data_IF_318006767293
#
_entry.id   IF_318006767293
#
_cell.length_a   1.000
_cell.length_b   1.000
_cell.length_c   1.000
_cell.angle_alpha   90.00
_cell.angle_beta   90.00
_cell.angle_gamma   90.00
#
_symmetry.space_group_name_H-M   'P 1'
#
loop_
_entity.id
_entity.type
_entity.pdbx_description
1 polymer ?
#
# COMPACT_ATOMS: atom_id res chain seq x y z
N UNK A 1 11.30 -16.22 -38.97
CA UNK A 1 11.24 -15.47 -37.40
C UNK A 1 9.95 -16.31 -37.23
N UNK A 2 10.11 -16.60 -35.65
CA UNK A 2 8.85 -17.00 -35.15
C UNK A 2 8.24 -16.05 -35.01
N UNK A 3 6.50 -16.25 -34.78
CA UNK A 3 5.61 -15.36 -34.95
C UNK A 3 6.25 -14.65 -33.11
N UNK A 4 5.69 -13.43 -32.99
CA UNK A 4 6.03 -13.18 -31.59
C UNK A 4 4.56 -13.29 -30.84
N UNK A 5 4.53 -14.22 -29.90
CA UNK A 5 3.88 -14.39 -28.93
C UNK A 5 2.80 -13.64 -28.32
N UNK A 6 1.32 -13.74 -29.15
CA UNK A 6 0.49 -12.76 -29.00
C UNK A 6 -0.84 -13.44 -27.67
N UNK A 7 -0.73 -12.25 -26.74
CA UNK A 7 -1.47 -12.26 -25.51
C UNK A 7 -3.05 -11.58 -25.68
N UNK A 8 -3.99 -11.75 -24.89
CA UNK A 8 -4.87 -10.58 -24.65
C UNK A 8 -4.65 -9.91 -23.33
N UNK A 9 -3.87 -10.33 -22.33
CA UNK A 9 -3.13 -8.73 -21.79
C UNK A 9 -1.94 -9.47 -21.39
N UNK A 10 -1.08 -8.47 -21.30
CA UNK A 10 0.09 -8.06 -20.51
C UNK A 10 0.60 -7.62 -19.85
N UNK A 11 0.42 -7.65 -18.27
CA UNK A 11 0.74 -7.47 -16.93
C UNK A 11 1.84 -7.41 -16.27
N UNK A 12 2.87 -5.89 -16.05
CA UNK A 12 4.15 -5.79 -15.70
C UNK A 12 4.23 -5.41 -13.93
N UNK A 13 4.75 -6.34 -13.60
CA UNK A 13 4.57 -6.33 -11.76
C UNK A 13 4.01 -7.05 -11.22
N UNK A 14 4.62 -7.97 -10.46
CA UNK A 14 3.76 -9.43 -9.82
C UNK A 14 3.31 -9.37 -8.50
N UNK A 15 3.45 -7.94 -7.86
CA UNK A 15 3.10 -7.32 -6.54
C UNK A 15 1.26 -7.78 -6.53
N UNK A 16 0.79 -7.17 -5.46
CA UNK A 16 -0.82 -7.34 -5.05
C UNK A 16 -1.53 -6.87 -6.14
N UNK A 17 -1.11 -6.12 -6.64
CA UNK A 17 -2.15 -5.43 -7.67
C UNK A 17 -1.95 -6.07 -9.40
N UNK A 18 -0.91 -6.96 -9.34
CA UNK A 18 -0.72 -7.48 -10.90
C UNK A 18 -1.05 -8.77 -10.75
N UNK A 19 -0.88 -9.32 -9.32
CA UNK A 19 -1.18 -10.91 -9.22
C UNK A 19 -2.68 -11.11 -9.02
N UNK A 20 -3.25 -9.94 -8.22
CA UNK A 20 -4.97 -10.08 -8.13
C UNK A 20 -5.79 -9.82 -9.73
N UNK A 21 -4.97 -8.34 -10.74
CA UNK A 21 -5.33 -8.95 -11.81
C UNK A 21 -5.52 -10.13 -12.78
N UNK A 22 -4.21 -10.49 -12.45
CA UNK A 22 -3.90 -11.67 -13.20
C UNK A 22 -5.05 -13.09 -12.93
N UNK A 23 -4.96 -13.13 -11.87
CA UNK A 23 -6.18 -14.21 -11.27
C UNK A 23 -7.84 -13.97 -11.83
N UNK A 24 -8.01 -12.81 -12.18
CA UNK A 24 -9.48 -12.49 -12.29
C UNK A 24 -8.98 -12.65 -13.56
N UNK A 25 -8.14 -12.30 -14.68
CA UNK A 25 -8.04 -12.38 -16.34
C UNK A 25 -7.92 -13.98 -16.22
N UNK A 26 -7.19 -14.74 -15.51
CA UNK A 26 -7.09 -15.99 -16.30
C UNK A 26 -8.35 -16.58 -15.64
N UNK A 27 -8.96 -16.63 -14.62
CA UNK A 27 -10.41 -16.57 -14.33
C UNK A 27 -11.37 -16.90 -15.24
N UNK A 28 -11.56 -15.23 -16.10
CA UNK A 28 -11.77 -15.09 -16.71
C UNK A 28 -11.82 -15.92 -18.28
N UNK A 29 -10.99 -16.46 -18.87
CA UNK A 29 -9.85 -17.38 -19.90
C UNK A 29 -9.66 -16.38 -20.44
N UNK A 30 -9.08 -15.16 -19.99
CA UNK A 30 -7.85 -14.50 -20.96
C UNK A 30 -6.68 -15.01 -21.46
N UNK A 31 -5.86 -15.18 -21.82
CA UNK A 31 -5.12 -15.55 -22.22
C UNK A 31 -3.58 -14.39 -21.58
N UNK A 32 -3.02 -14.38 -20.52
CA UNK A 32 -2.57 -13.69 -19.49
C UNK A 32 -1.11 -13.50 -19.85
N UNK A 33 -0.06 -12.95 -19.88
CA UNK A 33 0.75 -13.02 -19.11
C UNK A 33 1.37 -11.78 -18.12
N UNK A 34 2.35 -12.28 -17.43
CA UNK A 34 3.01 -11.68 -15.90
C UNK A 34 4.39 -11.44 -16.30
N UNK A 35 4.65 -10.31 -16.24
CA UNK A 35 6.23 -10.13 -16.77
C UNK A 35 6.73 -9.36 -14.97
N UNK A 36 7.63 -9.87 -14.36
CA UNK A 36 8.07 -9.48 -13.26
C UNK A 36 9.90 -8.94 -13.24
N UNK A 37 10.27 -7.88 -12.58
CA UNK A 37 11.89 -7.95 -12.70
C UNK A 37 12.71 -8.68 -11.60
N UNK A 38 11.87 -9.28 -10.88
CA UNK A 38 12.18 -10.23 -8.95
C UNK A 38 12.41 -11.29 -9.60
N UNK A 39 12.68 -12.33 -9.09
CA UNK A 39 12.32 -14.10 -8.91
C UNK A 39 11.50 -13.87 -7.42
N UNK A 40 10.86 -14.63 -7.21
CA UNK A 40 9.68 -14.91 -6.02
C UNK A 40 9.90 -15.74 -5.23
N UNK A 41 9.87 -15.91 -4.20
CA UNK A 41 9.80 -15.17 -3.60
C UNK A 41 10.67 -13.74 -3.11
N UNK A 42 10.26 -12.71 -3.01
CA UNK A 42 10.95 -11.09 -3.01
C UNK A 42 10.80 -10.37 -1.85
N UNK A 43 11.61 -9.85 -1.22
CA UNK A 43 11.59 -8.93 -0.27
C UNK A 43 11.07 -7.82 -0.58
N UNK A 44 9.89 -6.81 -0.44
CA UNK A 44 9.12 -5.95 -0.50
C UNK A 44 9.03 -5.33 0.75
N UNK A 45 9.76 -3.93 0.91
CA UNK A 45 9.43 -2.93 2.19
C UNK A 45 7.97 -2.78 2.23
N UNK A 46 7.96 -2.99 3.65
CA UNK A 46 6.53 -2.53 4.44
C UNK A 46 5.95 -3.34 5.55
N UNK A 47 5.01 -2.59 6.14
CA UNK A 47 4.83 -3.36 7.82
C UNK A 47 4.04 -4.37 7.28
N UNK A 48 3.10 -4.74 6.29
CA UNK A 48 2.57 -5.81 6.01
C UNK A 48 1.20 -5.79 6.89
N UNK A 49 0.52 -4.37 6.52
CA UNK A 49 -0.36 -4.19 7.22
C UNK A 49 -1.42 -4.54 6.58
N UNK A 50 -2.40 -5.45 6.84
CA UNK A 50 -3.83 -5.44 5.89
C UNK A 50 -5.30 -5.13 6.54
N UNK A 51 -6.07 -4.25 5.50
CA UNK A 51 -7.26 -3.93 5.98
C UNK A 51 -8.36 -4.94 6.28
N UNK A 52 -9.09 -5.79 6.89
CA UNK A 52 -10.29 -6.55 7.00
C UNK A 52 -10.67 -6.85 5.61
N UNK A 53 -11.07 -5.65 4.57
CA UNK A 53 -11.96 -5.80 3.51
C UNK A 53 -11.19 -6.30 2.49
N UNK A 54 -9.47 -6.93 2.58
CA UNK A 54 -8.59 -7.09 1.94
C UNK A 54 -9.45 -8.39 1.28
N UNK A 55 -9.86 -9.24 2.04
CA UNK A 55 -10.12 -10.21 1.90
C UNK A 55 -11.29 -11.34 1.23
N UNK A 56 -12.50 -10.04 1.39
CA UNK A 56 -13.75 -9.84 0.41
C UNK A 56 -13.31 -9.27 -1.06
N UNK A 57 -12.31 -8.79 -1.23
CA UNK A 57 -11.60 -8.38 -2.68
C UNK A 57 -11.41 -9.18 -3.15
N UNK A 58 -9.77 -10.07 -2.50
CA UNK A 58 -10.02 -11.50 -2.89
C UNK A 58 -10.19 -12.16 -3.03
N UNK A 59 -11.92 -12.62 -2.69
CA UNK A 59 -12.43 -13.73 -2.63
C UNK A 59 -11.79 -14.78 -2.01
N UNK A 60 -11.02 -14.72 -0.54
CA UNK A 60 -10.51 -15.93 0.24
C UNK A 60 -10.91 -15.45 1.55
N UNK A 61 -11.50 -16.56 2.48
CA UNK A 61 -11.25 -16.21 3.51
C UNK A 61 -9.48 -16.25 4.41
N UNK A 62 -9.64 -15.32 5.26
CA UNK A 62 -8.12 -15.61 6.38
C UNK A 62 -7.43 -16.74 6.14
N UNK A 63 -8.33 -17.99 6.50
CA UNK A 63 -8.18 -19.44 6.82
C UNK A 63 -7.41 -20.22 5.85
N UNK A 64 -7.65 -19.33 4.63
CA UNK A 64 -7.18 -19.94 2.92
C UNK A 64 -5.95 -19.40 3.25
N UNK A 65 -5.16 -18.26 3.61
CA UNK A 65 -3.99 -18.29 3.36
C UNK A 65 -2.84 -19.02 4.14
N UNK A 66 -1.69 -19.35 4.00
CA UNK A 66 -1.11 -20.37 4.26
C UNK A 66 -0.20 -20.27 5.36
N UNK A 67 0.28 -19.38 5.30
CA UNK A 67 0.92 -18.49 6.06
C UNK A 67 0.81 -17.89 7.28
N UNK A 68 1.47 -17.22 8.09
CA UNK A 68 1.80 -16.61 9.39
C UNK A 68 0.81 -15.57 9.09
N UNK A 69 -0.44 -15.22 9.81
CA UNK A 69 -1.31 -14.20 9.81
C UNK A 69 -1.55 -13.57 11.35
N UNK A 70 -1.04 -12.76 11.31
CA UNK A 70 -1.08 -11.88 12.99
C UNK A 70 -2.52 -11.02 13.03
N UNK A 71 -3.66 -11.28 13.54
CA UNK A 71 -4.86 -10.34 14.16
C UNK A 71 -4.43 -10.02 15.44
N UNK A 72 -5.03 -8.61 15.21
CA UNK A 72 -4.45 -7.16 16.10
C UNK A 72 -6.07 -6.50 16.43
N UNK A 73 -6.50 -6.27 17.73
CA UNK A 73 -7.38 -5.85 18.05
C UNK A 73 -7.62 -4.28 18.89
N UNK A 74 -6.69 -4.05 18.77
CA UNK A 74 -6.46 -2.45 19.46
C UNK A 74 -5.06 -1.88 18.95
N UNK A 75 -4.95 -0.63 18.73
CA UNK A 75 -3.21 -0.25 18.22
C UNK A 75 -3.07 0.73 19.29
N UNK A 76 -2.00 0.65 19.79
CA UNK A 76 -1.03 1.55 21.07
C UNK A 76 -0.32 2.73 20.31
N UNK A 77 -1.49 4.41 19.98
CA UNK A 77 -0.45 5.18 19.32
C UNK A 77 -0.42 6.47 20.63
N UNK A 78 1.17 6.94 20.29
CA UNK A 78 1.87 7.71 21.18
C UNK A 78 1.57 9.19 20.15
N UNK A 79 1.23 10.08 20.97
CA UNK A 79 1.00 11.25 20.75
C UNK A 79 1.02 12.33 21.57
N UNK A 80 1.85 13.58 21.04
CA UNK A 80 2.16 14.79 21.66
C UNK A 80 2.61 13.94 23.73
N UNK A 81 3.34 13.27 23.59
CA UNK A 81 3.96 12.21 24.81
C UNK A 81 2.69 11.89 25.87
N UNK A 82 1.72 11.35 25.10
CA UNK A 82 0.43 10.71 25.81
C UNK A 82 0.39 9.18 24.84
N UNK A 83 0.03 8.36 25.89
CA UNK A 83 -0.42 7.23 25.04
C UNK A 83 -1.71 7.01 24.98
N UNK A 84 -2.57 6.26 23.75
CA UNK A 84 -3.85 5.95 23.30
C UNK A 84 -3.71 4.56 22.97
N UNK A 85 -4.82 4.06 23.94
CA UNK A 85 -5.18 2.59 23.52
C UNK A 85 -6.53 2.89 22.41
N UNK A 86 -6.45 2.16 21.68
CA UNK A 86 -7.84 2.69 20.42
C UNK A 86 -8.14 1.46 20.15
N UNK A 87 -9.19 0.95 20.17
CA UNK A 87 -10.05 -0.23 19.75
C UNK A 87 -9.94 -0.20 17.67
N UNK A 88 -9.32 -1.16 17.28
CA UNK A 88 -8.89 -1.07 16.19
C UNK A 88 -8.94 -2.60 15.74
N UNK A 89 -9.15 -2.73 14.31
CA UNK A 89 -8.78 -4.13 13.76
C UNK A 89 -8.12 -4.59 12.30
N UNK A 90 -7.30 -5.37 12.62
CA UNK A 90 -6.64 -5.41 11.06
C UNK A 90 -5.93 -7.34 11.13
N UNK A 91 -4.64 -7.42 9.83
CA UNK A 91 -4.00 -8.24 10.57
C UNK A 91 -2.49 -7.28 9.59
N UNK A 92 -1.30 -8.62 9.99
CA UNK A 92 0.05 -8.12 9.82
C UNK A 92 0.23 -9.63 9.12
N UNK A 93 0.98 -9.60 7.92
CA UNK A 93 1.34 -10.53 7.22
C UNK A 93 2.96 -10.02 6.89
N UNK A 94 3.57 -10.74 6.30
CA UNK A 94 4.77 -10.63 5.85
C UNK A 94 4.67 -11.08 4.25
N UNK A 95 5.56 -9.62 3.54
CA UNK A 95 5.55 -9.36 1.70
C UNK A 95 5.90 -10.34 1.06
N UNK A 96 7.26 -11.11 1.81
CA UNK A 96 8.05 -12.08 1.04
C UNK A 96 7.00 -13.26 1.16
N UNK A 97 5.70 -13.51 2.27
CA UNK A 97 5.34 -15.08 1.95
C UNK A 97 3.77 -14.32 1.00
N UNK A 98 3.46 -13.24 1.83
CA UNK A 98 1.88 -12.69 0.47
C UNK A 98 1.74 -12.31 -0.59
N UNK A 99 3.21 -11.52 -0.97
CA UNK A 99 3.50 -11.50 -2.59
C UNK A 99 3.51 -13.00 -3.44
N UNK A 100 4.04 -13.58 -3.04
CA UNK A 100 4.62 -15.39 -4.07
C UNK A 100 3.05 -16.00 -3.74
N UNK A 101 2.06 -16.06 -2.30
CA UNK A 101 1.18 -16.49 -2.31
C UNK A 101 0.09 -16.21 -3.66
N UNK A 102 0.13 -14.81 -3.41
CA UNK A 102 -0.94 -13.82 -4.68
C UNK A 102 -0.04 -14.41 -5.99
N UNK A 103 0.98 -14.75 -6.15
CA UNK A 103 1.28 -14.66 -7.10
C UNK A 103 0.93 -16.15 -7.96
N UNK A 104 1.38 -17.15 -6.91
CA UNK A 104 1.09 -18.65 -7.37
C UNK A 104 -0.52 -18.89 -7.27
N UNK A 105 -1.21 -18.15 -6.01
CA UNK A 105 -2.52 -18.57 -6.72
C UNK A 105 -3.38 -17.68 -8.03
N UNK A 106 -2.80 -17.01 -8.83
CA UNK A 106 -2.98 -16.71 -10.01
C UNK A 106 -3.56 -17.28 -10.75
N UNK A 107 -2.36 -18.36 -11.11
CA UNK A 107 -1.81 -19.19 -12.34
C UNK A 107 -1.78 -18.89 -13.71
N UNK A 108 -1.36 -17.27 -13.45
CA UNK A 108 -0.88 -16.95 -14.68
C UNK A 108 0.87 -17.61 -15.00
N UNK A 109 0.52 -17.27 -16.67
CA UNK A 109 1.55 -17.46 -16.87
C UNK A 109 2.79 -16.30 -16.91
N UNK A 110 4.17 -16.70 -15.97
CA UNK A 110 4.50 -15.71 -15.06
C UNK A 110 6.33 -15.90 -15.96
N UNK A 111 6.74 -14.77 -16.25
CA UNK A 111 8.74 -14.94 -17.15
C UNK A 111 9.03 -13.80 -15.63
N UNK A 112 9.71 -14.51 -14.90
CA UNK A 112 10.63 -13.94 -13.64
C UNK A 112 11.57 -13.40 -14.05
N UNK A 113 12.35 -12.16 -13.03
CA UNK A 113 13.71 -11.49 -13.55
C UNK A 113 13.64 -11.15 -15.15
N UNK A 114 12.38 -10.41 -15.31
CA UNK A 114 12.44 -9.86 -16.71
C UNK A 114 12.19 -8.35 -16.65
N UNK A 115 13.09 -7.57 -16.73
CA UNK A 115 12.91 -6.22 -17.38
C UNK A 115 12.25 -5.58 -17.77
N UNK A 116 11.19 -5.05 -18.21
CA UNK A 116 10.68 -4.24 -19.54
C UNK A 116 11.38 -2.68 -19.65
N UNK A 117 11.98 -2.80 -20.77
CA UNK A 117 13.18 -1.49 -20.99
C UNK A 117 11.96 -0.41 -22.01
N UNK A 118 11.04 -1.29 -23.22
CA UNK A 118 10.85 -0.77 -24.45
C UNK A 118 9.40 -1.27 -24.46
N UNK A 119 8.44 -0.31 -24.93
CA UNK A 119 6.81 -0.48 -24.85
C UNK A 119 6.58 0.18 -26.19
N UNK A 120 6.21 -0.41 -26.96
CA UNK A 120 5.70 0.17 -28.16
C UNK A 120 4.08 -0.14 -28.30
N UNK A 121 3.76 0.48 -29.52
CA UNK A 121 2.50 0.09 -30.10
C UNK A 121 2.77 -0.25 -31.96
N UNK A 122 2.23 -1.11 -32.39
CA UNK A 122 2.36 -2.11 -33.44
C UNK A 122 1.44 -1.29 -34.31
N UNK A 123 1.69 -1.49 -35.70
CA UNK A 123 0.44 -1.23 -36.64
C UNK A 123 -0.80 -1.99 -36.41
N UNK A 124 -0.96 -2.19 -35.69
CA UNK A 124 -2.28 -3.19 -35.76
C UNK A 124 -2.97 -2.92 -34.32
N UNK A 125 -2.29 -2.03 -33.25
CA UNK A 125 -2.77 -1.32 -32.18
C UNK A 125 -2.07 -2.40 -31.05
N UNK A 126 -1.60 -3.37 -30.90
CA UNK A 126 -1.12 -4.01 -30.05
C UNK A 126 0.09 -3.52 -29.33
N UNK A 127 0.33 -3.78 -28.41
CA UNK A 127 1.43 -3.52 -27.24
C UNK A 127 2.31 -4.13 -27.50
N UNK A 128 3.72 -3.79 -28.13
CA UNK A 128 4.45 -4.78 -28.09
C UNK A 128 5.72 -4.80 -26.62
N UNK A 129 6.57 -5.83 -25.96
CA UNK A 129 7.49 -5.51 -25.10
C UNK A 129 8.24 -6.08 -25.27
N UNK A 130 9.81 -5.65 -25.63
CA UNK A 130 10.90 -5.66 -25.81
C UNK A 130 11.64 -6.10 -27.25
N UNK A 131 9.84 -6.12 -28.16
CA UNK A 131 10.06 -7.03 -29.47
C UNK A 131 9.73 -8.73 -28.95
N UNK A 132 9.41 -8.73 -27.83
CA UNK A 132 9.75 -10.46 -27.74
C UNK A 132 8.12 -10.61 -27.21
N UNK A 133 7.00 -10.10 -26.59
CA UNK A 133 5.54 -9.99 -26.43
C UNK A 133 4.36 -9.12 -26.65
N UNK A 134 3.62 -9.24 -27.28
CA UNK A 134 2.49 -8.71 -27.86
C UNK A 134 1.33 -8.91 -26.93
N UNK A 135 0.59 -7.79 -26.79
CA UNK A 135 -0.54 -7.89 -26.25
C UNK A 135 -1.86 -6.79 -26.62
N UNK A 136 -3.38 -7.33 -26.44
CA UNK A 136 -4.13 -6.37 -26.83
C UNK A 136 -4.19 -5.28 -25.44
N UNK A 137 -4.26 -6.04 -24.72
CA UNK A 137 -4.07 -4.86 -22.86
C UNK A 137 -3.15 -4.81 -22.48
N UNK A 138 -2.25 -3.82 -22.08
CA UNK A 138 -1.28 -3.23 -21.12
C UNK A 138 -1.94 -3.00 -20.07
N UNK A 139 -1.49 -3.80 -18.78
CA UNK A 139 -1.59 -3.18 -17.32
C UNK A 139 -0.51 -3.51 -16.61
N UNK A 140 0.32 -1.84 -16.33
CA UNK A 140 1.41 -1.75 -15.26
C UNK A 140 0.73 -1.61 -14.01
N UNK A 141 1.51 -2.61 -13.24
CA UNK A 141 1.55 -2.76 -12.10
C UNK A 141 2.76 -2.98 -11.11
N UNK A 142 3.58 -1.99 -11.62
CA UNK A 142 5.21 -2.67 -11.17
C UNK A 142 5.40 -1.27 -9.93
N UNK A 143 4.48 -0.92 -9.17
CA UNK A 143 4.80 -0.08 -8.11
C UNK A 143 5.30 1.50 -8.41
N UNK A 144 5.79 1.99 -7.82
CA UNK A 144 5.98 3.64 -7.80
C UNK A 144 6.87 3.84 -8.66
N UNK A 145 7.90 2.83 -8.94
CA UNK A 145 8.78 2.66 -10.64
C UNK A 145 8.27 2.12 -12.12
N UNK A 146 6.95 1.59 -12.19
CA UNK A 146 6.48 0.97 -12.95
C UNK A 146 6.77 2.23 -14.32
N UNK A 147 7.56 0.73 -15.05
CA UNK A 147 8.02 1.42 -16.89
C UNK A 147 6.95 1.77 -17.30
N UNK A 148 5.57 0.87 -17.43
CA UNK A 148 4.41 1.38 -18.17
C UNK A 148 3.94 2.84 -17.70
N UNK A 149 3.93 3.36 -16.33
CA UNK A 149 3.43 4.28 -16.17
C UNK A 149 4.97 5.56 -16.23
N UNK A 150 5.89 5.04 -16.75
CA UNK A 150 6.45 6.09 -16.99
C UNK A 150 7.18 6.39 -18.57
N UNK A 151 6.77 5.15 -19.23
CA UNK A 151 6.25 5.59 -21.31
C UNK A 151 5.28 5.61 -21.51
N UNK A 152 4.15 5.70 -20.52
CA UNK A 152 2.80 6.35 -20.92
C UNK A 152 2.05 7.50 -20.53
N UNK A 153 2.78 7.67 -19.42
CA UNK A 153 2.46 9.22 -18.72
C UNK A 153 3.43 9.74 -17.91
N UNK A 154 4.52 10.38 -18.84
CA UNK A 154 5.63 10.89 -18.54
C UNK A 154 5.29 12.40 -17.38
N UNK A 155 3.96 12.98 -17.90
CA UNK A 155 3.41 13.90 -17.32
C UNK A 155 3.40 13.57 -15.62
N UNK A 156 3.05 12.41 -15.59
CA UNK A 156 3.15 11.87 -14.16
C UNK A 156 3.79 12.25 -13.03
N UNK A 157 3.92 13.41 -12.46
CA UNK A 157 4.65 13.64 -11.15
C UNK A 157 3.74 13.79 -10.20
N UNK A 158 4.01 12.45 -9.60
CA UNK A 158 3.38 11.98 -7.89
C UNK A 158 4.33 12.61 -6.80
N UNK A 159 3.86 13.61 -5.83
CA UNK A 159 4.03 13.63 -4.50
C UNK A 159 5.00 12.34 -3.67
N UNK A 160 5.62 12.36 -3.87
CA UNK A 160 6.16 10.97 -2.69
C UNK A 160 6.57 10.85 -1.46
N UNK A 161 5.98 9.98 -0.52
CA UNK A 161 6.52 9.93 0.64
C UNK A 161 7.42 9.30 0.89
N UNK A 162 8.31 9.48 1.60
CA UNK A 162 9.58 8.51 2.16
C UNK A 162 9.07 8.08 3.45
N UNK A 163 9.68 6.65 3.32
CA UNK A 163 9.61 5.64 4.47
C UNK A 163 10.98 5.02 4.62
N UNK A 164 10.98 4.64 5.53
CA UNK A 164 12.75 3.47 5.83
C UNK A 164 12.24 2.33 7.03
N UNK A 165 12.23 1.33 6.44
CA UNK A 165 11.94 0.60 7.88
C UNK A 165 12.61 -1.19 7.48
N UNK A 166 12.87 -1.38 8.44
CA UNK A 166 13.44 -3.14 8.46
C UNK A 166 12.06 -4.28 9.16
N UNK A 167 12.22 -5.51 8.63
CA UNK A 167 11.43 -6.31 8.81
C UNK A 167 13.03 -7.67 9.77
N UNK A 168 12.82 -7.81 10.73
CA UNK A 168 13.98 -8.80 10.91
C UNK A 168 13.42 -9.72 12.02
N UNK A 169 13.94 -10.96 12.28
CA UNK A 169 13.80 -12.22 13.10
C UNK A 169 14.29 -11.61 14.32
N UNK A 170 13.50 -11.73 15.60
CA UNK A 170 14.20 -11.47 17.08
C UNK A 170 14.13 -12.29 18.15
N UNK A 171 14.09 -12.85 19.11
CA UNK A 171 13.94 -14.04 19.83
C UNK A 171 12.70 -13.86 20.70
N UNK A 172 11.79 -14.67 20.48
CA UNK A 172 10.69 -14.44 20.77
C UNK A 172 9.99 -14.24 22.34
N UNK A 173 10.59 -15.00 23.00
CA UNK A 173 10.76 -14.35 24.68
C UNK A 173 10.95 -13.11 24.75
N UNK A 174 12.26 -12.76 24.33
CA UNK A 174 12.19 -11.31 24.32
C UNK A 174 11.14 -10.16 23.57
N UNK A 175 11.07 -10.84 22.68
CA UNK A 175 9.73 -9.73 22.13
C UNK A 175 8.23 -10.10 22.21
N UNK A 176 8.20 -10.88 23.57
CA UNK A 176 6.89 -10.98 23.99
C UNK A 176 6.95 -10.16 25.70
N UNK A 177 8.60 -10.24 26.25
CA UNK A 177 8.94 -9.67 27.26
C UNK A 177 8.84 -7.89 27.05
N UNK A 178 8.40 -7.39 25.71
CA UNK A 178 8.12 -5.99 25.33
C UNK A 178 6.88 -6.03 25.90
N UNK A 179 6.88 -4.12 25.89
CA UNK A 179 5.36 -3.74 25.95
C UNK A 179 4.57 -4.01 24.65
N UNK A 180 5.18 -4.04 23.17
CA UNK A 180 4.36 -4.43 22.26
C UNK A 180 4.16 -5.95 22.07
N UNK A 181 5.31 -6.44 22.59
CA UNK A 181 5.23 -8.31 22.25
C UNK A 181 4.49 -9.01 23.07
N UNK A 182 4.03 -8.29 24.65
CA UNK A 182 2.76 -8.61 25.59
C UNK A 182 1.33 -8.55 25.54
N UNK A 183 0.98 -8.01 24.25
CA UNK A 183 -0.22 -7.59 23.55
C UNK A 183 -0.39 -8.29 22.20
N UNK A 184 0.67 -8.78 21.71
CA UNK A 184 0.94 -8.28 19.98
C UNK A 184 0.47 -7.45 19.03
N UNK A 185 0.31 -6.14 19.39
CA UNK A 185 -0.34 -5.47 19.24
C UNK A 185 0.47 -4.65 18.86
N UNK A 186 0.09 -3.53 17.51
CA UNK A 186 1.00 -2.13 16.90
C UNK A 186 1.27 -1.47 17.46
N UNK A 187 2.45 -0.59 17.83
CA UNK A 187 2.73 0.54 18.02
C UNK A 187 2.80 1.77 17.25
N UNK A 188 2.31 2.54 17.28
CA UNK A 188 2.40 3.90 16.54
C UNK A 188 3.10 4.75 17.11
N UNK A 189 3.48 5.71 16.39
CA UNK A 189 4.43 7.36 17.32
C UNK A 189 3.81 8.11 16.23
N UNK A 190 3.00 8.90 16.28
CA UNK A 190 2.12 9.67 15.39
C UNK A 190 3.50 10.84 15.70
N UNK A 191 3.86 11.54 14.71
CA UNK A 191 4.38 12.62 14.69
C UNK A 191 3.76 14.03 14.85
N UNK A 192 4.61 14.81 15.66
CA UNK A 192 3.59 15.89 16.53
C UNK A 192 2.80 17.32 15.41
N UNK A 193 3.73 17.24 13.97
CA UNK A 193 3.71 17.70 13.05
C UNK A 193 2.38 17.38 12.40
N UNK A 194 1.73 16.13 12.37
CA UNK A 194 1.09 15.36 11.81
C UNK A 194 1.68 14.78 9.93
N UNK A 195 3.04 14.97 9.66
CA UNK A 195 3.53 14.89 8.46
C UNK A 195 4.10 13.33 8.30
N UNK A 196 3.39 12.61 9.38
CA UNK A 196 4.39 11.55 9.29
C UNK A 196 3.64 10.20 10.42
N UNK A 197 4.53 9.51 10.79
CA UNK A 197 4.00 8.52 11.63
C UNK A 197 5.60 7.03 11.69
N UNK A 198 5.74 6.83 13.01
CA UNK A 198 6.49 5.51 13.20
C UNK A 198 5.91 4.68 13.58
N UNK A 199 6.37 3.44 13.28
CA UNK A 199 5.60 1.92 13.85
C UNK A 199 6.68 1.08 14.51
N UNK A 200 6.33 0.08 15.05
CA UNK A 200 6.97 -0.90 15.55
C UNK A 200 5.51 -2.29 15.39
N UNK A 201 5.54 -3.04 14.71
CA UNK A 201 4.69 -4.09 14.73
C UNK A 201 5.20 -5.30 14.56
N UNK A 202 5.16 -6.28 15.82
CA UNK A 202 5.01 -7.24 16.29
C UNK A 202 4.51 -8.57 14.91
N UNK A 203 4.94 -9.30 14.62
CA UNK A 203 4.58 -10.62 13.59
C UNK A 203 5.12 -12.00 14.55
N UNK A 204 4.61 -12.48 15.74
CA UNK A 204 5.54 -13.26 16.48
C UNK A 204 6.66 -12.94 16.49
N UNK A 205 7.67 -13.77 15.95
CA UNK A 205 9.29 -13.88 16.44
C UNK A 205 9.58 -13.05 15.48
N UNK A 206 8.95 -12.20 14.38
CA UNK A 206 9.52 -11.00 13.62
C UNK A 206 8.71 -9.52 14.12
N UNK A 207 9.82 -8.71 13.99
CA UNK A 207 9.30 -7.39 14.04
C UNK A 207 9.53 -6.46 13.12
N UNK A 208 9.01 -5.40 13.06
CA UNK A 208 8.60 -4.67 11.07
C UNK A 208 9.02 -3.36 12.46
N UNK A 209 9.81 -2.54 11.82
CA UNK A 209 10.00 -1.00 12.26
C UNK A 209 9.68 -0.68 11.60
N UNK A 210 9.47 1.11 11.52
CA UNK A 210 9.82 1.97 10.15
C UNK A 210 9.17 3.35 11.09
N UNK A 211 9.69 4.19 9.80
CA UNK A 211 9.28 5.60 10.30
C UNK A 211 8.48 5.96 8.58
N UNK A 212 7.58 6.89 8.39
CA UNK A 212 7.21 7.18 6.98
C UNK A 212 7.08 8.83 7.10
N UNK A 213 7.22 9.65 6.31
CA UNK A 213 7.00 11.29 6.34
C UNK A 213 6.81 11.64 4.81
N UNK A 214 6.38 12.65 4.86
CA UNK A 214 5.38 13.55 3.46
C UNK A 214 6.70 14.07 3.42
N UNK A 215 7.04 14.01 3.26
CA UNK A 215 9.05 14.61 2.66
C UNK A 215 9.68 13.43 2.94
N UNK A 216 10.74 13.38 1.95
CA UNK A 216 11.66 12.54 1.70
C UNK A 216 12.77 12.57 2.83
N UNK A 217 13.46 13.71 2.78
CA UNK A 217 14.35 14.95 3.93
C UNK A 217 14.24 14.59 5.59
N UNK A 218 12.88 14.38 5.50
CA UNK A 218 12.39 14.22 7.20
C UNK A 218 12.70 13.16 7.59
N UNK A 219 12.77 12.01 6.40
CA UNK A 219 12.81 10.38 7.07
C UNK A 219 14.21 10.28 8.39
N UNK A 220 15.06 10.87 7.55
CA UNK A 220 16.53 10.84 8.96
C UNK A 220 15.93 11.21 9.85
N UNK A 221 15.68 12.52 10.55
CA UNK A 221 15.34 13.10 11.29
C UNK A 221 14.52 12.10 12.40
N UNK A 222 13.33 12.54 11.79
CA UNK A 222 11.98 11.49 12.49
C UNK A 222 12.44 9.91 12.70
N UNK A 223 13.24 9.35 12.02
CA UNK A 223 13.83 7.66 12.40
C UNK A 223 14.49 7.69 13.61
N UNK A 224 15.44 9.19 13.85
CA UNK A 224 16.30 9.23 15.21
C UNK A 224 15.33 9.45 16.14
N UNK A 225 14.18 10.30 16.13
CA UNK A 225 13.62 10.27 17.18
C UNK A 225 12.77 9.00 17.65
N UNK A 226 12.40 8.23 16.66
CA UNK A 226 11.38 7.15 16.42
C UNK A 226 12.47 5.88 17.57
N UNK A 227 13.79 5.87 16.40
CA UNK A 227 14.50 5.03 17.71
C UNK A 227 15.01 5.24 18.55
N UNK A 228 15.29 5.99 19.31
CA UNK A 228 15.58 6.09 20.63
C UNK A 228 13.77 5.95 21.50
N UNK A 229 12.58 6.61 21.06
CA UNK A 229 11.11 6.20 21.65
C UNK A 229 11.58 4.83 22.16
N UNK A 230 11.28 3.76 20.82
CA UNK A 230 11.41 2.55 20.75
C UNK A 230 12.71 1.51 21.49
N UNK A 231 13.50 1.87 21.81
CA UNK A 231 14.85 1.98 22.61
C UNK A 231 14.35 2.43 24.11
N UNK A 232 13.76 2.96 24.27
CA UNK A 232 12.84 3.48 25.28
C UNK A 232 13.34 4.56 26.29
N UNK A 233 14.75 5.49 25.48
CA UNK A 233 14.73 6.47 26.02
C UNK A 233 15.43 6.37 27.71
N UNK A 234 15.99 5.09 27.74
CA UNK A 234 16.74 4.96 29.05
C UNK A 234 15.64 4.17 29.84
N UNK A 235 14.73 4.03 29.44
CA UNK A 235 13.42 3.01 30.34
C UNK A 235 13.52 1.61 29.86
N UNK A 236 12.04 0.88 30.03
CA UNK A 236 12.13 -0.37 29.23
C UNK A 236 11.43 0.53 27.33
N UNK A 237 12.21 -0.17 26.74
CA UNK A 237 11.70 -0.18 25.27
C UNK A 237 10.90 -0.63 24.87
N UNK A 238 10.33 -1.05 23.56
CA UNK A 238 9.31 -1.99 22.73
C UNK A 238 10.48 -2.62 21.87
N UNK A 239 11.67 -2.64 21.62
CA UNK A 239 12.62 -3.28 21.33
C UNK A 239 13.14 -4.14 21.78
N UNK A 240 13.53 -5.49 21.67
CA UNK A 240 14.59 -6.01 22.59
C UNK A 240 15.57 -5.92 22.47
N UNK A 241 16.46 -5.35 23.45
CA UNK A 241 18.12 -5.35 23.68
C UNK A 241 19.02 -5.77 22.62
N UNK A 242 19.06 -7.23 22.43
CA UNK A 242 19.31 -7.85 21.55
C UNK A 242 19.18 -7.61 19.75
N UNK A 243 17.77 -7.20 19.75
CA UNK A 243 17.00 -6.73 18.40
C UNK A 243 18.12 -5.27 18.07
N UNK A 244 18.32 -4.46 18.96
CA UNK A 244 18.50 -2.96 18.51
C UNK A 244 20.21 -2.83 17.30
N UNK A 245 20.67 -3.60 17.28
CA UNK A 245 21.78 -3.66 16.40
C UNK A 245 21.18 -3.92 14.69
N UNK A 246 19.94 -4.41 14.91
CA UNK A 246 19.21 -4.50 13.61
C UNK A 246 18.85 -3.14 12.96
N UNK A 247 18.72 -2.13 13.68
CA UNK A 247 17.91 -0.96 13.64
C UNK A 247 18.73 0.09 12.57
N UNK A 248 20.23 -0.05 12.75
CA UNK A 248 21.03 0.84 12.22
C UNK A 248 21.07 0.12 10.73
N UNK A 249 20.76 -0.56 9.96
CA UNK A 249 20.48 -0.85 9.24
C UNK A 249 19.35 -0.97 8.03
N UNK A 250 18.82 -0.07 8.47
CA UNK A 250 17.48 0.60 7.47
C UNK A 250 17.40 0.59 6.15
N UNK A 251 15.88 0.24 5.24
CA UNK A 251 15.88 0.82 4.16
C UNK A 251 15.10 1.57 4.06
N UNK A 252 15.11 2.50 2.69
CA UNK A 252 14.33 3.27 2.31
C UNK A 252 13.63 3.47 0.91
N UNK A 253 12.52 3.23 1.31
CA UNK A 253 11.75 2.99 -0.52
C UNK A 253 10.20 4.94 -0.38
N UNK A 254 10.20 4.93 -1.91
CA UNK A 254 8.69 6.46 -1.43
C UNK A 254 7.50 5.43 -1.97
N UNK A 255 6.74 5.58 -1.63
CA UNK A 255 5.34 5.80 -2.37
C UNK A 255 4.30 6.89 -2.55
N UNK A 256 3.46 7.05 -3.14
CA UNK A 256 2.40 8.21 -3.47
C UNK A 256 1.40 8.22 -3.36
N UNK A 257 0.83 8.69 -2.22
CA UNK A 257 -0.07 9.10 -1.76
C UNK A 257 -1.26 9.59 -2.29
N UNK A 258 -2.60 8.55 -2.38
CA UNK A 258 -3.70 8.96 -3.10
C UNK A 258 -4.34 10.38 -3.79
N UNK A 259 -4.31 10.86 -4.91
CA UNK A 259 -4.76 12.32 -4.77
C UNK A 259 -5.64 12.60 -6.08
N UNK A 260 -6.89 13.54 -6.42
CA UNK A 260 -7.78 13.29 -7.30
C UNK A 260 -7.28 13.12 -8.73
N UNK A 261 -6.52 13.92 -8.94
CA UNK A 261 -5.96 13.91 -9.72
C UNK A 261 -5.29 12.96 -10.10
N UNK A 262 -4.69 11.71 -9.62
CA UNK A 262 -4.35 10.86 -10.47
C UNK A 262 -5.22 9.44 -11.37
N UNK A 263 -6.65 10.05 -11.23
CA UNK A 263 -7.78 9.30 -12.05
C UNK A 263 -7.29 9.82 -13.38
N UNK A 264 -6.94 10.55 -13.86
CA UNK A 264 -6.42 10.79 -14.89
C UNK A 264 -5.68 9.90 -15.69
N UNK A 265 -4.60 9.04 -14.94
CA UNK A 265 -3.60 8.63 -15.43
C UNK A 265 -3.82 6.81 -15.58
N UNK A 266 -5.33 6.72 -15.21
CA UNK A 266 -5.41 5.59 -14.86
C UNK A 266 -5.78 4.64 -16.16
N UNK A 267 -6.25 5.12 -17.62
CA UNK A 267 -5.98 4.44 -18.40
C UNK A 267 -5.80 5.39 -19.77
N UNK A 268 -5.19 5.12 -20.56
CA UNK A 268 -5.10 5.39 -21.93
C UNK A 268 -4.76 4.52 -23.06
N UNK A 269 -5.71 4.26 -24.09
CA UNK A 269 -5.81 3.38 -25.50
C UNK A 269 -6.53 1.85 -24.27
N UNK A 270 -5.80 0.94 -24.76
CA UNK A 270 -5.77 -0.26 -23.40
C UNK A 270 -4.67 -0.54 -23.19
N UNK A 271 -4.20 0.84 -22.37
CA UNK A 271 -3.14 0.60 -21.16
C UNK A 271 -3.57 1.10 -20.03
N UNK A 272 -3.90 0.33 -18.72
CA UNK A 272 -4.13 0.92 -17.36
C UNK A 272 -2.56 0.52 -16.47
N UNK A 273 -3.01 1.29 -15.65
CA UNK A 273 -2.07 1.52 -14.19
C UNK A 273 -3.28 1.11 -12.98
N UNK A 274 -2.83 0.45 -12.38
CA UNK A 274 -3.05 -0.03 -11.03
C UNK A 274 -2.18 -0.13 -9.68
N UNK A 275 -2.65 -0.03 -8.45
CA UNK A 275 -1.94 0.29 -7.72
C UNK A 275 -1.11 1.17 -7.17
N UNK A 276 0.06 1.49 -7.13
CA UNK A 276 1.27 2.55 -6.75
C UNK A 276 1.55 2.49 -7.93
N UNK A 277 1.70 1.88 -9.29
CA UNK A 277 1.80 2.46 -10.47
C UNK A 277 0.99 3.60 -10.87
N UNK A 278 -0.47 3.10 -10.06
CA UNK A 278 -0.97 4.80 -10.27
C UNK A 278 -1.52 5.95 -8.88
N UNK A 279 -0.22 5.83 -7.97
CA UNK A 279 -0.40 6.29 -6.59
C UNK A 279 -1.52 6.01 -5.74
N UNK A 280 -2.37 4.76 -5.55
CA UNK A 280 -3.38 4.60 -4.86
C UNK A 280 -3.27 4.12 -3.43
N UNK A 281 -1.95 4.59 -2.94
CA UNK A 281 -1.62 4.72 -1.15
C UNK A 281 -2.85 5.44 -0.60
N UNK A 282 -3.42 5.04 0.50
CA UNK A 282 -4.03 5.94 1.53
C UNK A 282 -3.41 7.08 1.60
N UNK A 283 -4.21 8.09 2.08
CA UNK A 283 -3.21 9.53 2.23
C UNK A 283 -3.14 9.63 3.58
N UNK A 284 -3.75 9.02 4.53
CA UNK A 284 -3.10 9.19 5.64
C UNK A 284 -2.23 8.38 6.50
N UNK A 285 -2.92 6.74 6.37
CA UNK A 285 -2.14 5.85 6.42
C UNK A 285 -1.14 5.51 5.87
N UNK A 286 -1.08 5.40 4.36
CA UNK A 286 0.02 4.82 3.30
C UNK A 286 -0.69 3.60 2.68
N UNK A 287 -1.55 2.94 3.63
CA UNK A 287 -1.77 1.70 3.19
C UNK A 287 -1.96 1.65 2.11
N UNK A 288 -1.12 0.83 1.22
CA UNK A 288 -0.60 0.72 -0.05
C UNK A 288 -1.62 -0.93 -1.36
N UNK A 289 -1.29 -1.68 0.20
CA UNK A 289 -1.97 -3.18 -0.07
C UNK A 289 -4.23 -3.57 -0.77
N UNK A 290 -4.77 -3.00 0.17
CA UNK A 290 -5.72 -2.94 -0.51
C UNK A 290 -6.24 -1.91 -1.60
N UNK A 291 -5.67 -1.20 -1.68
CA UNK A 291 -6.60 -0.69 -2.70
C UNK A 291 -5.53 -1.11 -4.38
N UNK A 292 -3.84 -1.58 -3.99
CA UNK A 292 -3.83 -2.34 -4.94
C UNK A 292 -4.24 -3.44 -5.54
N UNK A 293 -4.83 -4.41 -4.82
CA UNK A 293 -6.04 -5.37 -5.06
C UNK A 293 -7.19 -5.04 -5.63
N UNK A 294 -7.91 -4.14 -5.02
CA UNK A 294 -8.79 -3.52 -5.56
C UNK A 294 -8.96 -3.03 -6.99
N UNK A 295 -7.85 -2.20 -7.10
CA UNK A 295 -7.88 -1.84 -8.45
C UNK A 295 -7.37 -2.68 -9.70
N UNK A 296 -6.79 -3.77 -9.16
CA UNK A 296 -6.50 -5.18 -10.14
C UNK A 296 -7.39 -5.52 -10.01
N UNK A 297 -8.83 -6.34 -9.31
CA UNK A 297 -9.87 -6.73 -9.55
C UNK A 297 -10.93 -5.65 -10.54
N UNK A 298 -11.08 -4.69 -10.42
CA UNK A 298 -11.41 -3.76 -10.95
C UNK A 298 -11.61 -3.68 -12.37
N UNK A 299 -9.75 -3.84 -12.34
CA UNK A 299 -9.30 -3.03 -14.23
C UNK A 299 -9.80 -4.60 -14.65
N UNK A 300 -9.27 -6.04 -14.37
CA UNK A 300 -9.67 -7.41 -14.46
C UNK A 300 -10.92 -7.63 -15.45
N UNK A 301 -12.11 -7.22 -14.48
CA UNK A 301 -13.11 -7.40 -14.21
C UNK A 301 -13.75 -6.44 -15.68
N UNK A 302 -13.40 -5.04 -15.60
CA UNK A 302 -13.46 -4.47 -16.74
C UNK A 302 -13.32 -4.63 -18.07
N UNK A 303 -12.03 -5.23 -18.42
CA UNK A 303 -11.29 -5.97 -19.38
C UNK A 303 -12.33 -7.37 -19.60
N UNK A 304 -12.33 -7.98 -18.46
CA UNK A 304 -13.30 -9.27 -19.00
C UNK A 304 -14.46 -9.26 -19.48
N UNK A 305 -15.28 -8.55 -18.66
CA UNK A 305 -16.19 -7.39 -19.16
C UNK A 305 -16.50 -6.88 -20.65
N UNK A 306 -15.82 -6.60 -21.69
CA UNK A 306 -15.71 -6.49 -22.81
C UNK A 306 -15.76 -4.98 -22.95
N UNK A 307 -15.89 -4.07 -21.78
CA UNK A 307 -16.13 -2.76 -21.18
C UNK A 307 -15.08 -2.34 -20.26
N UNK A 308 -13.82 -1.92 -20.97
CA UNK A 308 -12.77 -1.99 -20.46
C UNK A 308 -12.36 -0.49 -20.22
N UNK A 309 -13.31 0.64 -20.65
CA UNK A 309 -13.71 2.43 -20.43
C UNK A 309 -13.83 2.11 -19.23
N UNK A 310 -14.98 1.29 -18.93
CA UNK A 310 -15.54 1.62 -17.48
C UNK A 310 -14.55 1.47 -16.15
N UNK A 311 -13.44 1.12 -16.09
CA UNK A 311 -12.83 0.72 -15.36
C UNK A 311 -11.99 1.84 -14.47
N UNK A 312 -12.37 3.20 -14.68
CA UNK A 312 -11.80 4.76 -14.26
C UNK A 312 -12.92 4.86 -13.99
N UNK A 313 -14.43 4.43 -14.42
CA UNK A 313 -15.51 5.42 -13.09
C UNK A 313 -15.83 3.75 -12.15
N UNK A 314 -15.47 2.44 -12.13
CA UNK A 314 -16.10 1.67 -11.58
C UNK A 314 -14.83 1.76 -10.08
N UNK A 315 -13.57 2.16 -10.25
CA UNK A 315 -12.26 2.31 -9.29
C UNK A 315 -12.82 4.20 -8.61
N UNK A 316 -13.56 4.93 -9.82
CA UNK A 316 -13.76 6.29 -9.02
C UNK A 316 -15.10 6.17 -7.97
N UNK A 317 -15.80 5.37 -8.13
CA UNK A 317 -16.83 5.38 -7.43
C UNK A 317 -16.95 4.27 -6.35
N UNK A 318 -15.88 3.59 -6.58
CA UNK A 318 -15.89 2.42 -5.50
C UNK A 318 -15.28 2.51 -4.07
N UNK A 319 -16.38 2.58 -3.04
CA UNK A 319 -16.28 3.28 -1.27
C UNK A 319 -15.23 3.63 -0.50
N UNK A 320 -14.42 2.31 -1.48
CA UNK A 320 -12.75 2.99 -1.04
C UNK A 320 -12.25 3.83 -1.85
N UNK A 321 -11.90 3.81 -2.51
CA UNK A 321 -11.30 5.41 -3.29
C UNK A 321 -12.51 6.68 -2.74
N UNK A 322 -13.51 6.15 -2.95
CA UNK A 322 -14.47 7.49 -2.44
C UNK A 322 -14.23 8.28 -1.85
N UNK A 323 -13.68 7.01 -0.43
CA UNK A 323 -13.44 7.73 1.09
C UNK A 323 -12.22 8.28 0.98
N UNK A 324 -11.13 8.27 0.23
CA UNK A 324 -10.04 8.33 0.12
C UNK A 324 -9.77 10.01 -1.11
N UNK A 325 -10.94 10.59 -1.69
CA UNK A 325 -10.95 11.30 -2.36
C UNK A 325 -11.84 12.23 -1.31
N UNK A 326 -12.64 11.86 -0.37
CA UNK A 326 -13.48 12.93 0.84
C UNK A 326 -12.25 13.42 1.67
N UNK A 327 -11.56 12.25 2.16
CA UNK A 327 -10.07 12.82 2.97
C UNK A 327 -9.29 13.51 2.25
N UNK A 328 -9.16 13.51 0.65
CA UNK A 328 -7.97 14.70 0.24
C UNK A 328 -9.08 15.94 0.39
N UNK A 329 -10.28 16.30 -0.50
CA UNK A 329 -11.26 17.30 -0.27
C UNK A 329 -11.14 17.72 0.94
N UNK A 330 -10.92 17.02 2.69
CA UNK A 330 -10.94 17.79 3.46
C UNK A 330 -9.68 18.19 4.32
N UNK A 331 -8.60 17.87 3.91
CA UNK A 331 -7.43 18.17 4.10
C UNK A 331 -6.90 19.23 3.33
N UNK A 332 -7.36 19.44 1.85
CA UNK A 332 -7.05 20.35 0.66
C UNK A 332 -7.48 21.86 1.10
N UNK A 333 -9.03 21.31 2.06
CA UNK A 333 -9.85 22.65 1.98
C UNK A 333 -9.23 23.15 3.79
N UNK A 334 -9.35 22.08 4.60
CA UNK A 334 -8.28 22.50 5.84
C UNK A 334 -6.84 23.12 6.01
N UNK A 335 -6.21 23.22 4.60
CA UNK A 335 -5.04 23.44 4.72
C UNK A 335 -5.69 25.07 3.85
N UNK A 336 -6.51 24.80 2.98
CA UNK A 336 -7.09 26.42 2.80
C UNK A 336 -7.53 27.66 3.40
N UNK A 337 -7.84 27.03 4.87
CA UNK A 337 -8.59 27.70 5.72
C UNK A 337 -8.02 27.88 7.14
N UNK A 338 -6.98 26.96 7.49
CA UNK A 338 -6.25 27.45 8.47
C UNK A 338 -4.75 27.54 7.69
N UNK A 339 -4.62 28.21 6.66
CA UNK A 339 -3.03 28.26 5.90
C UNK A 339 -2.01 27.23 6.60
N UNK A 340 -0.60 27.13 6.30
CA UNK A 340 0.69 26.68 6.34
C UNK A 340 1.06 27.48 7.46
N UNK A 341 0.41 27.75 8.77
CA UNK A 341 1.02 27.90 9.88
C UNK A 341 2.01 28.06 10.56
N UNK A 342 2.74 27.63 10.43
CA UNK A 342 4.29 27.58 11.10
C UNK A 342 4.60 27.75 12.73
N UNK A 343 4.08 28.69 13.10
CA UNK A 343 3.41 29.24 14.51
C UNK A 343 2.31 29.29 15.11
N UNK A 344 1.34 28.34 14.54
CA UNK A 344 0.58 28.14 15.37
C UNK A 344 0.94 27.18 16.30
N UNK A 345 1.32 27.91 17.82
CA UNK A 345 0.65 26.77 19.13
C UNK A 345 -0.24 26.29 18.97
N UNK A 346 -0.30 24.94 18.63
CA UNK A 346 -1.35 24.12 19.09
C UNK A 346 -1.84 24.34 19.99
N UNK A 347 -2.80 24.89 21.01
CA UNK A 347 -3.29 24.98 22.28
C UNK A 347 -3.57 23.34 22.51
N UNK A 348 -2.93 22.82 23.67
CA UNK A 348 -3.18 21.01 24.18
C UNK A 348 -4.40 21.30 24.01
N UNK A 349 -5.18 20.77 23.37
CA UNK A 349 -6.53 20.11 23.53
C UNK A 349 -6.57 18.55 23.80
N UNK A 350 -7.22 18.09 24.93
CA UNK A 350 -7.06 17.04 24.81
C UNK A 350 -7.89 15.85 24.14
N UNK A 351 -8.91 16.72 24.12
CA UNK A 351 -10.02 16.41 23.02
C UNK A 351 -9.99 16.10 21.68
N UNK A 352 -8.91 17.19 21.22
CA UNK A 352 -8.67 17.69 19.84
C UNK A 352 -7.59 16.21 19.06
N UNK A 353 -6.94 16.35 20.47
CA UNK A 353 -5.53 15.05 20.21
C UNK A 353 -6.25 13.46 20.38
N UNK A 354 -7.47 13.19 21.34
CA UNK A 354 -8.26 11.90 21.34
C UNK A 354 -9.24 11.82 19.75
N UNK A 355 -9.36 12.80 19.40
CA UNK A 355 -10.46 12.91 17.87
C UNK A 355 -9.50 12.49 16.73
N UNK A 356 -8.17 12.99 16.41
CA UNK A 356 -7.32 12.71 15.64
C UNK A 356 -7.06 11.13 15.40
N UNK A 357 -6.12 10.76 16.81
CA UNK A 357 -6.11 9.53 17.13
C UNK A 357 -7.34 8.36 16.66
N UNK A 358 -8.41 8.53 17.36
CA UNK A 358 -9.39 7.67 16.98
C UNK A 358 -9.88 7.82 15.16
N UNK A 359 -9.74 9.43 14.46
CA UNK A 359 -9.53 9.01 13.06
C UNK A 359 -8.48 8.29 12.65
N UNK A 360 -7.14 8.25 13.39
CA UNK A 360 -6.54 8.16 12.50
C UNK A 360 -6.57 6.03 12.54
N UNK A 361 -7.00 6.06 13.74
CA UNK A 361 -6.67 4.42 13.99
C UNK A 361 -8.09 3.52 13.79
N UNK A 362 -9.22 4.51 12.98
CA UNK A 362 -10.14 4.10 12.14
C UNK A 362 -9.59 3.57 10.41
N UNK A 363 -8.83 4.64 10.44
CA UNK A 363 -8.16 4.59 9.00
C UNK A 363 -7.80 3.17 8.76
N UNK A 364 -6.84 2.73 9.45
CA UNK A 364 -5.83 1.68 10.02
C UNK A 364 -6.78 0.29 9.55
N UNK A 365 -8.43 0.61 9.95
CA UNK A 365 -9.12 -0.83 9.80
C UNK A 365 -9.84 -0.63 7.97
N UNK A 366 -9.52 0.22 7.21
CA UNK A 366 -10.45 0.09 5.89
C UNK A 366 -11.98 0.56 6.44
N UNK A 367 -12.14 0.77 7.67
CA UNK A 367 -13.92 1.13 7.70
C UNK A 367 -13.56 2.57 6.92
N UNK A 368 -14.79 2.77 5.87
CA UNK A 368 -15.49 4.00 5.58
C UNK A 368 -15.38 5.05 6.34
N UNK A 369 -15.02 6.01 6.18
CA UNK A 369 -15.38 7.60 6.70
C UNK A 369 -16.89 7.76 7.30
N UNK A 370 -17.06 7.72 8.56
CA UNK A 370 -18.64 7.83 8.90
C UNK A 370 -19.61 9.02 7.81
N UNK A 371 -20.26 8.70 7.71
CA UNK A 371 -21.27 9.36 6.92
C UNK A 371 -20.69 9.34 4.81
N UNK A 372 -19.55 8.62 4.55
CA UNK A 372 -19.22 8.56 3.30
C UNK A 372 -19.87 7.55 2.56
N UNK A 373 -20.69 6.32 2.89
CA UNK A 373 -21.74 5.11 2.53
C UNK A 373 -22.73 6.15 2.34
N UNK A 374 -23.67 7.04 3.00
CA UNK A 374 -24.83 7.62 2.88
C UNK A 374 -24.47 8.74 1.91
N UNK A 375 -23.53 9.30 1.77
CA UNK A 375 -23.20 10.22 0.21
C UNK A 375 -23.18 9.37 -0.52
N UNK A 376 -22.48 8.52 -0.36
CA UNK A 376 -22.17 8.00 -1.87
C UNK A 376 -23.28 7.07 -2.77
N UNK A 377 -24.67 6.67 -1.93
CA UNK A 377 -25.61 6.21 -2.10
C UNK A 377 -27.07 7.64 -2.27
N UNK A 378 -26.71 8.54 -1.99
CA UNK A 378 -27.35 10.08 -2.69
C UNK A 378 -27.11 10.46 -3.83
N UNK A 379 -25.46 9.89 -4.23
CA UNK A 379 -24.88 10.62 -5.68
C UNK A 379 -25.44 9.32 -6.81
N UNK A 380 -26.18 8.54 -6.71
CA UNK A 380 -26.38 7.39 -7.48
C UNK A 380 -28.16 7.95 -7.87
#
# INVERSE_FOLDING_TARGET
MNPTPTFDAIIVGGGPAGSTCASFLVRSGANTLLLDRADFPRVKLCAGWLSPPIWEVLEIAPREYPHGIWYWKRVHIHFRGRKYIVRSKGYFIRRYEFDNFLLKRSKVNTVEGYQVKQIEKDKEGYWVINDQYRAKYLIGAGGTHCPVARSLFPEKNYPQCGTQEREFEGDLNEIAATRAGVDGEPEILLHDDMKGYSWNVPKSNWLNVGTGTKEAREVLPAWVKAKAFFEGNGKAGTIPLSSRPMLEKMKGHGYSPFETGHLTFCQADNAFLIGDALGLAQPMTGEGILPSVLSGKLCATAIASGVPETYKEKLRTHPVIYDYRLLHGIQARAKKIFGENKNQQYHDSRLRDRIIVKVFALLFSGRPVPGSRLLSMIKK
#
